data_IF_885252290546
#
_entry.id   IF_885252290546
#
_cell.length_a   1.000
_cell.length_b   1.000
_cell.length_c   1.000
_cell.angle_alpha   90.00
_cell.angle_beta   90.00
_cell.angle_gamma   90.00
#
_symmetry.space_group_name_H-M   'P 1'
#
loop_
_entity.id
_entity.type
_entity.pdbx_description
1 polymer ?
#
# COMPACT_ATOMS: atom_id res chain seq x y z
N UNK A 1 27.01 -42.93 -35.23
CA UNK A 1 26.97 -42.25 -34.21
C UNK A 1 25.55 -41.64 -33.76
N UNK A 2 25.47 -42.21 -32.21
CA UNK A 2 23.97 -41.83 -31.16
C UNK A 2 24.53 -40.40 -30.42
N UNK A 3 24.59 -39.06 -31.51
CA UNK A 3 23.65 -38.05 -30.29
C UNK A 3 23.51 -38.08 -29.39
N UNK A 4 24.09 -38.07 -28.16
CA UNK A 4 23.01 -38.40 -26.55
C UNK A 4 22.53 -36.84 -26.80
N UNK A 5 21.32 -36.53 -26.78
CA UNK A 5 20.75 -35.13 -26.32
C UNK A 5 20.52 -34.91 -24.82
N UNK A 6 22.07 -34.23 -24.20
CA UNK A 6 21.64 -33.53 -22.39
C UNK A 6 20.31 -32.89 -22.52
N UNK A 7 19.17 -32.60 -22.12
CA UNK A 7 18.68 -31.77 -21.55
C UNK A 7 19.11 -31.65 -20.29
N UNK A 8 19.72 -30.33 -19.72
CA UNK A 8 20.11 -29.52 -18.66
C UNK A 8 18.20 -29.29 -18.14
N UNK A 9 17.84 -29.95 -17.29
CA UNK A 9 16.75 -29.23 -16.40
C UNK A 9 17.25 -28.57 -15.64
N UNK A 10 17.27 -27.12 -15.99
CA UNK A 10 17.29 -25.75 -14.74
C UNK A 10 16.12 -25.52 -13.77
N UNK A 11 15.88 -26.53 -12.90
CA UNK A 11 15.34 -26.38 -11.86
C UNK A 11 15.84 -25.12 -11.22
N UNK A 12 14.45 -23.91 -10.94
CA UNK A 12 15.04 -22.55 -10.28
C UNK A 12 14.09 -23.07 -8.94
N UNK A 13 15.01 -23.33 -8.31
CA UNK A 13 14.19 -23.35 -6.83
C UNK A 13 14.06 -21.83 -6.86
N UNK A 14 12.85 -20.99 -6.74
CA UNK A 14 12.53 -20.18 -6.26
C UNK A 14 12.74 -20.19 -4.64
N UNK A 15 13.22 -19.40 -4.13
CA UNK A 15 13.52 -19.43 -2.46
C UNK A 15 12.49 -18.69 -2.00
N UNK A 16 11.50 -18.68 -1.31
CA UNK A 16 10.45 -17.91 -0.67
C UNK A 16 11.15 -17.15 0.15
N UNK A 17 10.85 -15.75 -0.45
CA UNK A 17 10.88 -14.41 0.53
C UNK A 17 10.51 -14.34 1.57
N UNK A 18 11.56 -13.80 2.19
CA UNK A 18 10.80 -13.47 3.50
C UNK A 18 9.71 -12.08 3.38
N UNK A 19 8.89 -12.58 4.35
CA UNK A 19 7.43 -11.72 4.58
C UNK A 19 7.87 -10.37 4.63
N UNK A 20 7.68 -9.42 4.03
CA UNK A 20 7.95 -8.27 4.56
C UNK A 20 6.85 -7.26 5.57
N UNK A 21 7.54 -6.47 6.82
CA UNK A 21 6.09 -5.37 7.26
C UNK A 21 6.86 -4.53 6.97
N UNK A 22 5.57 -3.45 6.68
CA UNK A 22 6.25 -1.75 6.31
C UNK A 22 6.56 -1.57 8.24
N UNK A 23 7.15 -0.63 7.78
CA UNK A 23 7.74 0.13 9.18
C UNK A 23 6.28 0.94 10.13
N UNK A 24 6.29 0.94 11.00
CA UNK A 24 5.05 1.36 11.90
C UNK A 24 5.87 2.93 12.90
N UNK A 25 5.00 3.63 11.52
CA UNK A 25 5.21 4.94 12.72
C UNK A 25 4.33 5.37 13.18
N UNK A 26 4.36 6.11 14.18
CA UNK A 26 3.37 6.23 15.39
C UNK A 26 3.52 7.54 15.17
N UNK A 27 4.17 8.49 15.02
CA UNK A 27 4.31 10.11 14.61
C UNK A 27 5.00 10.82 15.96
N UNK A 28 5.74 11.98 15.79
CA UNK A 28 6.13 12.75 16.99
C UNK A 28 5.18 13.83 17.55
N UNK A 29 5.01 13.07 19.37
CA UNK A 29 3.48 14.00 20.17
C UNK A 29 4.43 15.20 20.93
N UNK A 30 3.93 16.31 20.24
CA UNK A 30 4.28 17.19 20.47
C UNK A 30 3.62 18.72 20.24
N UNK A 31 3.34 19.58 21.19
CA UNK A 31 2.44 20.84 20.98
C UNK A 31 1.40 20.69 20.73
N UNK A 32 0.63 19.50 21.88
CA UNK A 32 -0.54 19.14 21.65
C UNK A 32 -1.15 18.75 20.37
N UNK A 33 -0.39 18.05 19.49
CA UNK A 33 -0.55 17.90 18.58
C UNK A 33 0.43 16.01 17.71
N UNK A 34 0.24 14.98 16.92
CA UNK A 34 0.69 13.88 16.61
C UNK A 34 1.24 14.53 14.93
N UNK A 35 2.81 14.40 14.72
CA UNK A 35 3.00 15.44 13.72
C UNK A 35 3.76 13.89 12.71
N UNK A 36 3.15 13.84 10.94
CA UNK A 36 3.79 12.71 10.67
C UNK A 36 4.39 13.59 9.76
N UNK A 37 5.43 12.82 9.26
CA UNK A 37 6.81 13.41 8.27
C UNK A 37 6.49 12.08 7.02
N UNK A 38 6.18 12.66 6.03
CA UNK A 38 6.37 11.81 4.54
C UNK A 38 6.80 12.23 3.31
N UNK A 39 7.68 11.68 2.95
CA UNK A 39 8.19 12.14 1.47
C UNK A 39 7.95 11.40 0.42
N UNK A 40 7.32 11.87 -0.67
CA UNK A 40 6.88 11.13 -1.96
C UNK A 40 8.66 11.31 -2.90
N UNK A 41 8.58 10.26 -2.96
CA UNK A 41 9.65 9.51 -4.13
C UNK A 41 10.30 8.44 -5.24
N UNK A 42 10.91 9.05 -6.00
CA UNK A 42 11.24 7.88 -6.92
C UNK A 42 12.30 7.34 -6.26
N UNK A 43 12.33 5.78 -7.15
CA UNK A 43 13.34 5.26 -6.54
C UNK A 43 13.30 3.84 -7.47
N UNK A 44 14.21 2.83 -6.61
CA UNK A 44 14.16 1.77 -7.31
C UNK A 44 14.26 0.08 -6.09
N UNK A 45 13.56 -0.86 -6.47
CA UNK A 45 13.07 -1.84 -5.84
C UNK A 45 13.61 -2.83 -6.22
N UNK A 46 14.21 -4.09 -5.58
CA UNK A 46 14.73 -5.14 -6.20
C UNK A 46 13.40 -6.20 -5.69
N UNK A 47 12.64 -6.57 -6.68
CA UNK A 47 11.55 -7.80 -6.61
C UNK A 47 12.01 -9.13 -7.04
N UNK A 48 13.18 -9.42 -7.66
CA UNK A 48 13.58 -10.41 -8.37
C UNK A 48 15.53 -10.10 -7.66
N UNK A 49 15.85 -11.22 -7.57
CA UNK A 49 17.76 -10.93 -7.19
C UNK A 49 18.55 -10.25 -8.24
N UNK A 50 18.76 -9.74 -7.92
CA UNK A 50 20.15 -8.97 -8.46
C UNK A 50 19.19 -7.64 -9.59
N UNK A 51 17.82 -7.39 -10.16
CA UNK A 51 17.15 -7.26 -10.45
C UNK A 51 16.04 -5.71 -10.11
N UNK A 52 16.38 -4.37 -10.65
CA UNK A 52 16.18 -3.09 -10.01
C UNK A 52 14.84 -2.85 -10.76
N UNK A 53 13.69 -2.93 -10.01
CA UNK A 53 12.72 -2.66 -11.40
C UNK A 53 12.64 -0.71 -10.24
N UNK A 54 12.14 -0.16 -11.47
CA UNK A 54 11.83 1.07 -11.27
C UNK A 54 10.72 1.54 -10.53
N UNK A 55 10.43 2.36 -9.05
CA UNK A 55 9.31 2.35 -8.48
C UNK A 55 9.47 3.52 -7.95
N UNK A 56 8.24 3.87 -7.06
CA UNK A 56 7.99 5.03 -6.24
C UNK A 56 7.58 4.84 -5.12
N UNK A 57 7.87 5.68 -3.96
CA UNK A 57 6.97 4.90 -2.38
C UNK A 57 7.07 6.66 -1.55
N UNK A 58 6.48 6.06 -0.40
CA UNK A 58 6.57 7.30 0.68
C UNK A 58 8.12 6.87 1.31
N UNK A 59 8.79 7.59 2.07
CA UNK A 59 9.95 7.50 2.79
C UNK A 59 10.55 6.26 2.51
N UNK A 60 10.67 5.49 1.02
CA UNK A 60 11.08 4.15 0.83
C UNK A 60 11.08 4.33 -0.47
N UNK A 61 11.61 3.51 -1.19
CA UNK A 61 11.62 2.88 -2.86
C UNK A 61 9.78 2.13 -2.96
N UNK A 62 9.23 1.86 -2.77
CA UNK A 62 8.10 0.96 -2.88
C UNK A 62 6.93 0.87 -1.53
N UNK A 63 5.66 1.23 -1.61
CA UNK A 63 4.74 1.35 -0.68
C UNK A 63 5.10 2.64 0.65
N UNK A 64 4.85 2.84 1.62
CA UNK A 64 5.12 3.86 3.02
C UNK A 64 5.06 2.91 3.82
N UNK A 65 5.03 3.88 5.19
CA UNK A 65 5.21 3.48 6.55
C UNK A 65 3.85 3.26 6.80
N UNK A 66 3.30 2.24 7.71
CA UNK A 66 2.00 2.34 8.06
C UNK A 66 1.80 3.33 9.33
N UNK A 67 0.82 4.25 8.87
CA UNK A 67 0.79 5.35 9.87
C UNK A 67 0.10 5.05 11.07
N UNK A 68 0.07 5.43 12.65
CA UNK A 68 -0.46 4.88 13.79
C UNK A 68 -1.22 6.04 14.35
N UNK A 69 -2.66 6.08 14.24
CA UNK A 69 -3.42 7.25 14.66
C UNK A 69 -4.00 6.80 15.60
N UNK A 70 -4.52 7.78 16.50
CA UNK A 70 -5.26 7.66 17.91
C UNK A 70 -6.25 8.17 17.92
N UNK A 71 -7.62 7.71 17.92
CA UNK A 71 -9.11 8.25 18.18
C UNK A 71 -9.03 9.96 18.93
N UNK A 72 -9.34 10.42 18.74
CA UNK A 72 -9.31 12.16 19.38
C UNK A 72 -8.16 13.39 19.32
N UNK A 73 -7.02 12.32 18.91
CA UNK A 73 -5.57 13.22 18.70
C UNK A 73 -5.94 14.32 17.40
N UNK A 74 -5.17 15.03 17.62
CA UNK A 74 -4.98 15.81 16.64
C UNK A 74 -3.42 15.81 15.83
N UNK A 75 -3.69 15.79 14.47
CA UNK A 75 -2.56 15.21 13.56
C UNK A 75 -2.10 16.47 12.83
N UNK A 76 -0.76 16.46 12.46
CA UNK A 76 -0.32 17.47 11.34
C UNK A 76 0.21 16.47 10.66
N UNK A 77 0.46 16.61 9.11
CA UNK A 77 0.79 15.65 8.46
C UNK A 77 1.77 16.83 7.39
N UNK A 78 2.92 16.32 7.33
CA UNK A 78 4.01 17.09 6.70
C UNK A 78 4.64 16.20 5.31
N UNK A 79 4.25 16.90 4.42
CA UNK A 79 4.21 16.02 2.82
C UNK A 79 4.81 16.40 2.02
N UNK A 80 6.24 15.75 2.21
CA UNK A 80 7.07 16.57 0.95
C UNK A 80 6.68 15.63 -0.15
N UNK A 81 6.86 16.55 -1.44
CA UNK A 81 6.88 16.14 -2.62
C UNK A 81 8.27 16.58 -3.79
N UNK A 82 9.16 14.87 -3.81
CA UNK A 82 10.55 15.23 -4.17
C UNK A 82 10.27 14.58 -5.42
N UNK A 83 9.05 13.81 -6.31
CA UNK A 83 8.86 13.67 -7.27
C UNK A 83 9.02 14.76 -8.23
N UNK A 84 9.26 14.67 -10.03
CA UNK A 84 9.72 15.63 -11.03
C UNK A 84 8.32 15.78 -11.08
N UNK A 85 7.18 15.97 -10.50
CA UNK A 85 5.51 16.27 -10.91
C UNK A 85 5.01 16.70 -9.61
N UNK A 86 3.96 17.51 -10.11
CA UNK A 86 2.81 17.64 -9.25
C UNK A 86 2.16 16.35 -8.51
N UNK A 87 2.12 16.26 -7.50
CA UNK A 87 1.10 15.10 -6.78
C UNK A 87 0.09 15.83 -5.75
N UNK A 88 -0.55 14.37 -5.13
CA UNK A 88 -0.91 14.35 -4.12
C UNK A 88 -0.97 13.22 -3.28
N UNK A 89 -1.47 13.36 -1.60
CA UNK A 89 -1.76 12.15 -0.84
C UNK A 89 -3.20 12.02 -0.06
N UNK A 90 -3.62 11.44 -0.50
CA UNK A 90 -5.09 11.32 -0.29
C UNK A 90 -5.21 10.41 1.52
N UNK A 91 -6.11 10.88 2.06
CA UNK A 91 -6.33 9.95 3.30
C UNK A 91 -7.42 8.78 3.26
N UNK A 92 -7.53 8.23 2.34
CA UNK A 92 -8.89 7.25 2.23
C UNK A 92 -9.50 6.69 2.92
N UNK A 93 -10.73 7.20 3.18
CA UNK A 93 -11.68 7.04 4.18
C UNK A 93 -11.72 7.71 5.48
N UNK A 94 -10.43 9.02 5.70
CA UNK A 94 -10.22 9.43 6.62
C UNK A 94 -11.47 10.90 6.97
N UNK A 95 -12.53 10.95 7.64
CA UNK A 95 -12.99 11.62 8.47
C UNK A 95 -12.30 13.54 8.66
N UNK A 96 -12.43 14.15 7.89
CA UNK A 96 -11.71 15.45 8.14
C UNK A 96 -11.62 16.84 6.75
N UNK A 97 -11.69 17.73 7.03
CA UNK A 97 -11.85 18.58 5.94
C UNK A 97 -11.52 18.16 5.21
N UNK A 98 -12.79 19.00 3.91
CA UNK A 98 -12.34 18.83 2.45
C UNK A 98 -10.51 19.39 1.87
N UNK A 99 -10.95 20.38 2.57
CA UNK A 99 -9.23 20.67 2.16
C UNK A 99 -7.80 20.66 2.73
N UNK A 100 -7.94 19.31 3.60
CA UNK A 100 -7.34 18.72 4.41
C UNK A 100 -7.18 16.88 3.65
N UNK A 101 -7.35 17.06 2.59
CA UNK A 101 -8.07 15.18 1.91
C UNK A 101 -7.42 14.69 1.16
N UNK A 102 -6.58 15.58 0.42
CA UNK A 102 -5.74 15.70 -0.25
C UNK A 102 -6.22 15.14 -1.62
N UNK A 103 -7.49 15.68 -2.20
CA UNK A 103 -8.33 15.18 -3.36
C UNK A 103 -7.49 15.83 -4.79
N UNK A 104 -7.92 15.34 -5.67
CA UNK A 104 -7.51 16.28 -7.23
C UNK A 104 -7.10 17.62 -7.02
N UNK A 105 -7.34 18.29 -6.53
CA UNK A 105 -6.88 19.61 -6.72
C UNK A 105 -5.97 20.18 -5.63
N UNK A 106 -5.79 19.64 -4.68
CA UNK A 106 -5.00 19.71 -3.49
C UNK A 106 -3.66 18.80 -4.03
N UNK A 107 -2.72 19.94 -5.07
CA UNK A 107 -1.20 19.55 -5.61
C UNK A 107 -0.11 20.03 -5.17
N UNK A 108 0.63 19.13 -4.56
CA UNK A 108 1.69 19.54 -4.26
C UNK A 108 2.72 19.53 -4.91
N UNK A 109 3.47 20.62 -5.36
CA UNK A 109 4.19 21.04 -6.38
C UNK A 109 5.41 20.28 -6.05
N UNK A 110 6.24 19.91 -7.24
CA UNK A 110 8.12 19.85 -6.66
C UNK A 110 8.90 20.30 -5.99
N UNK A 111 9.06 19.72 -4.51
CA UNK A 111 10.46 19.99 -4.29
C UNK A 111 9.64 21.34 -2.58
N UNK A 112 7.85 20.88 -2.97
CA UNK A 112 6.82 21.62 -1.92
C UNK A 112 6.22 21.08 -1.01
N UNK A 113 6.22 21.35 0.31
CA UNK A 113 5.42 20.73 1.65
C UNK A 113 4.73 21.25 1.14
N UNK A 114 3.05 19.90 1.50
CA UNK A 114 2.03 20.50 2.18
C UNK A 114 1.52 20.17 3.37
N UNK A 115 1.49 20.72 4.36
CA UNK A 115 0.71 20.35 5.66
C UNK A 115 -0.85 20.19 5.47
N UNK A 116 -1.02 19.03 6.15
CA UNK A 116 -2.62 18.70 6.21
C UNK A 116 -3.36 18.55 8.08
N UNK A 117 -4.01 19.23 8.44
CA UNK A 117 -3.81 19.18 10.01
C UNK A 117 -5.38 18.79 10.08
N UNK A 118 -5.68 17.90 11.22
CA UNK A 118 -7.26 17.38 11.74
C UNK A 118 -7.12 16.47 12.81
N UNK A 119 -8.31 16.85 13.45
CA UNK A 119 -8.52 15.89 14.73
C UNK A 119 -8.93 14.20 13.85
N UNK A 120 -8.70 13.62 14.85
CA UNK A 120 -9.12 12.15 14.44
C UNK A 120 -10.24 11.44 15.09
N UNK A 121 -11.39 11.86 13.94
CA UNK A 121 -12.92 11.41 14.15
C UNK A 121 -13.23 9.83 14.47
N UNK A 122 -12.61 9.17 12.91
CA UNK A 122 -12.81 8.17 12.44
C UNK A 122 -12.94 6.61 13.76
N UNK A 123 -14.01 5.59 13.48
CA UNK A 123 -13.66 4.40 14.61
C UNK A 123 -12.13 3.30 14.41
N UNK A 124 -11.78 2.98 15.60
CA UNK A 124 -10.81 2.32 15.54
C UNK A 124 -10.86 1.21 13.82
N UNK A 125 -9.75 1.37 12.97
CA UNK A 125 -10.41 0.73 11.68
C UNK A 125 -8.89 0.38 10.89
N UNK A 126 -8.93 -0.29 9.46
CA UNK A 126 -7.64 0.21 9.15
C UNK A 126 -8.02 1.09 7.80
N UNK A 127 -7.25 2.17 7.32
CA UNK A 127 -7.74 2.79 6.17
C UNK A 127 -6.26 2.74 5.78
N UNK A 128 -6.15 3.50 4.25
CA UNK A 128 -4.63 3.61 3.32
C UNK A 128 -4.20 4.82 3.04
N UNK A 129 -3.55 5.04 3.12
CA UNK A 129 -3.39 6.70 1.49
C UNK A 129 -2.47 6.34 0.69
N UNK A 130 -2.99 6.85 -0.91
CA UNK A 130 -2.21 7.20 -1.79
C UNK A 130 -2.24 8.46 -2.38
N UNK A 131 -1.88 8.48 -3.57
CA UNK A 131 -1.81 9.81 -4.49
C UNK A 131 -3.30 9.42 -4.84
N UNK A 132 -3.97 11.06 -5.23
CA UNK A 132 -5.05 11.38 -5.96
C UNK A 132 -4.67 12.01 -6.95
N UNK A 133 -4.03 12.46 -7.62
CA UNK A 133 -4.12 13.58 -8.97
C UNK A 133 -4.88 13.67 -10.04
N UNK A 134 -5.92 14.34 -10.31
CA UNK A 134 -6.09 14.41 -11.72
C UNK A 134 -5.30 15.27 -12.38
N UNK A 135 -4.45 14.77 -13.52
CA UNK A 135 -3.78 15.31 -14.37
C UNK A 135 -4.39 16.38 -15.09
N UNK A 136 -4.62 17.59 -15.32
CA UNK A 136 -4.66 18.60 -16.18
C UNK A 136 -4.55 18.59 -18.23
N UNK A 137 -5.53 18.73 -18.64
CA UNK A 137 -5.19 18.63 -19.90
C UNK A 137 -5.67 16.72 -20.46
N UNK A 138 -5.71 17.21 -21.74
CA UNK A 138 -5.72 16.03 -22.94
C UNK A 138 -5.12 16.05 -23.89
N UNK A 139 -4.33 14.92 -24.26
CA UNK A 139 -4.47 13.88 -23.88
C UNK A 139 -3.72 13.54 -22.37
N UNK A 140 -4.54 12.77 -21.32
CA UNK A 140 -3.84 12.77 -20.56
C UNK A 140 -3.01 11.81 -20.03
N UNK A 141 -1.88 12.94 -19.24
CA UNK A 141 -0.60 12.17 -18.77
C UNK A 141 -0.29 10.96 -18.07
N UNK A 142 -0.44 9.83 -18.49
CA UNK A 142 -0.98 8.22 -17.92
C UNK A 142 -0.18 8.22 -16.73
N UNK A 143 1.03 8.90 -16.70
CA UNK A 143 2.42 8.53 -16.38
C UNK A 143 1.82 9.74 -14.52
N UNK A 144 1.19 10.59 -15.11
CA UNK A 144 1.24 11.78 -13.24
C UNK A 144 0.02 11.34 -13.08
N UNK A 145 -1.38 10.12 -13.98
CA UNK A 145 -2.70 9.99 -12.94
C UNK A 145 -2.62 8.82 -11.59
N UNK A 146 -3.85 9.42 -11.30
CA UNK A 146 -3.79 8.12 -9.72
C UNK A 146 -3.47 6.96 -9.91
N UNK A 147 -4.00 6.09 -10.92
CA UNK A 147 -3.81 4.53 -10.96
C UNK A 147 -2.29 4.55 -11.60
N UNK A 148 -1.68 5.41 -12.37
CA UNK A 148 -0.30 5.17 -12.25
C UNK A 148 1.01 4.95 -10.96
N UNK A 149 0.53 5.99 -10.51
CA UNK A 149 1.96 6.03 -9.22
C UNK A 149 1.19 5.55 -8.06
N UNK A 150 0.04 4.58 -8.23
CA UNK A 150 -0.38 3.36 -7.10
C UNK A 150 0.34 2.23 -7.55
N UNK A 151 0.12 2.18 -9.02
CA UNK A 151 0.86 1.17 -9.78
C UNK A 151 2.44 1.17 -9.37
N UNK A 152 2.72 2.13 -9.66
CA UNK A 152 4.36 1.92 -9.14
C UNK A 152 5.01 2.26 -7.61
N UNK A 153 4.26 1.81 -6.93
CA UNK A 153 3.83 1.60 -5.60
C UNK A 153 3.66 2.75 -4.48
N UNK A 154 2.79 3.82 -4.74
CA UNK A 154 2.77 4.77 -3.96
C UNK A 154 1.46 4.78 -2.99
N UNK A 155 1.29 3.94 -1.88
CA UNK A 155 0.36 3.33 -1.18
C UNK A 155 1.03 2.96 0.12
N UNK A 156 0.23 3.29 1.35
CA UNK A 156 0.14 2.81 2.53
C UNK A 156 -0.98 2.43 3.42
N UNK A 157 -0.68 2.14 4.57
CA UNK A 157 -1.51 1.44 5.47
C UNK A 157 -2.01 2.93 6.83
N UNK A 158 -2.98 3.20 6.93
CA UNK A 158 -3.28 3.47 8.06
C UNK A 158 -4.02 3.11 9.03
N UNK A 159 -3.69 3.29 10.42
CA UNK A 159 -4.39 2.17 11.20
C UNK A 159 -4.77 3.62 12.36
N UNK A 160 -5.99 3.23 12.61
CA UNK A 160 -6.50 4.24 13.55
C UNK A 160 -6.99 3.35 14.99
N UNK A 161 -6.71 3.54 16.09
CA UNK A 161 -7.04 2.50 17.30
C UNK A 161 -8.01 3.79 18.41
N UNK A 162 -8.69 2.76 18.96
CA UNK A 162 -9.62 4.30 20.05
C UNK A 162 -9.94 2.85 21.35
N UNK A 163 -10.12 3.33 22.73
CA UNK A 163 -10.26 2.52 23.57
C UNK A 163 -10.96 2.09 23.68
N UNK A 164 -12.26 1.85 23.07
CA UNK A 164 -13.16 0.59 22.65
C UNK A 164 -12.80 -0.53 22.21
N UNK A 165 -12.02 -0.46 20.92
CA UNK A 165 -11.59 -1.60 20.94
C UNK A 165 -10.58 -2.18 20.95
N UNK A 166 -9.46 -1.49 22.47
CA UNK A 166 -8.32 -1.93 22.97
C UNK A 166 -8.98 -2.95 23.87
N UNK A 167 -10.56 -2.83 24.40
CA UNK A 167 -10.79 -3.64 25.15
C UNK A 167 -11.17 -5.04 24.70
N UNK A 168 -11.26 -5.36 23.40
CA UNK A 168 -11.73 -6.67 22.54
C UNK A 168 -11.16 -7.23 22.67
N UNK A 169 -9.64 -7.57 23.71
CA UNK A 169 -8.71 -8.53 23.76
C UNK A 169 -8.59 -9.08 22.12
N UNK A 170 -8.09 -8.48 21.00
CA UNK A 170 -7.69 -8.93 19.50
C UNK A 170 -6.62 -8.79 19.86
N UNK A 171 -6.16 -9.43 19.11
CA UNK A 171 -4.51 -9.56 18.61
C UNK A 171 -3.99 -8.30 17.77
N UNK A 172 -2.97 -7.70 18.87
CA UNK A 172 -2.53 -5.66 19.07
C UNK A 172 -1.36 -5.83 18.54
N UNK A 173 -0.32 -6.87 18.72
CA UNK A 173 1.19 -6.23 18.83
C UNK A 173 1.28 -6.25 17.30
N UNK A 174 2.12 -4.97 16.71
CA UNK A 174 2.07 -4.73 14.84
C UNK A 174 3.07 -5.93 14.08
N UNK A 175 3.08 -6.61 13.12
CA UNK A 175 3.80 -7.26 12.68
C UNK A 175 4.00 -8.57 13.44
N UNK A 176 3.52 -8.74 14.76
CA UNK A 176 3.90 -10.44 15.35
C UNK A 176 2.42 -11.13 15.22
N UNK A 177 1.51 -10.45 15.81
CA UNK A 177 -0.02 -10.88 15.78
C UNK A 177 -0.82 -10.30 14.97
N UNK A 178 -0.66 -8.98 14.86
CA UNK A 178 -1.57 -8.05 14.08
C UNK A 178 -0.71 -7.51 12.97
N UNK A 179 -1.07 -8.22 11.59
CA UNK A 179 -0.07 -8.12 10.35
C UNK A 179 -0.84 -7.40 9.62
N UNK A 180 0.06 -6.76 9.07
CA UNK A 180 -0.57 -6.40 7.77
C UNK A 180 -0.35 -6.70 6.69
N UNK A 181 -1.50 -6.80 5.73
CA UNK A 181 -1.34 -7.71 4.39
C UNK A 181 -1.36 -6.63 3.46
N UNK A 182 -0.67 -5.82 2.62
CA UNK A 182 -1.47 -4.57 1.45
C UNK A 182 -0.85 -5.87 -0.29
N UNK A 183 -2.06 -6.73 -0.56
CA UNK A 183 -2.11 -6.63 -1.68
C UNK A 183 -2.15 -5.90 -2.98
N UNK A 184 -1.05 -6.35 -3.71
CA UNK A 184 -0.88 -5.53 -5.11
C UNK A 184 -0.69 -6.94 -6.27
N UNK A 185 -0.81 -6.34 -7.64
CA UNK A 185 -0.52 -6.92 -8.82
C UNK A 185 -0.07 -6.32 -9.81
N UNK A 186 1.09 -6.72 -10.52
CA UNK A 186 2.20 -6.05 -11.00
C UNK A 186 2.41 -7.03 -12.30
N UNK A 187 2.33 -6.40 -13.70
CA UNK A 187 3.10 -7.07 -14.78
C UNK A 187 4.51 -6.44 -14.67
N UNK A 188 5.69 -6.95 -15.24
CA UNK A 188 6.83 -6.59 -15.20
C UNK A 188 7.10 -6.66 -16.69
N UNK A 189 7.98 -5.51 -17.15
CA UNK A 189 9.24 -5.84 -18.54
C UNK A 189 9.67 -6.90 -18.74
N UNK A 190 10.17 -7.39 -19.67
CA UNK A 190 10.61 -8.57 -20.02
C UNK A 190 12.36 -8.44 -19.32
N UNK A 191 12.81 -7.95 -18.93
CA UNK A 191 13.91 -7.64 -18.21
C UNK A 191 13.87 -7.29 -16.72
N UNK A 192 12.49 -7.09 -16.49
CA UNK A 192 11.99 -6.64 -15.03
C UNK A 192 12.31 -5.30 -14.35
N UNK A 193 13.03 -4.50 -15.32
CA UNK A 193 13.50 -3.15 -15.31
C UNK A 193 12.61 -2.19 -14.85
N UNK A 194 11.83 -2.68 -14.55
CA UNK A 194 10.26 -2.05 -15.10
C UNK A 194 8.78 -2.14 -14.72
N UNK A 195 7.89 -1.63 -14.31
CA UNK A 195 6.27 -2.00 -14.61
C UNK A 195 6.07 -1.66 -16.16
N UNK A 196 5.29 -3.17 -16.55
CA UNK A 196 5.22 -3.16 -17.98
C UNK A 196 3.98 -1.82 -18.07
N UNK A 197 3.81 -0.90 -19.17
CA UNK A 197 3.09 0.28 -19.17
C UNK A 197 1.37 -0.65 -19.29
N UNK A 198 0.66 0.09 -18.57
CA UNK A 198 -0.66 -0.01 -18.77
C UNK A 198 -1.08 0.08 -20.25
N UNK A 199 -1.42 -0.56 -20.96
CA UNK A 199 -1.33 0.10 -22.97
C UNK A 199 -2.80 1.10 -22.91
N UNK A 200 -2.33 2.18 -23.33
CA UNK A 200 -3.65 3.51 -24.01
C UNK A 200 -4.51 2.56 -24.34
N UNK A 201 -5.16 2.16 -24.47
CA UNK A 201 -6.74 1.93 -25.62
C UNK A 201 -7.72 2.88 -25.26
N UNK A 202 -8.17 3.63 -26.01
CA UNK A 202 -8.79 4.63 -26.00
C UNK A 202 -10.25 3.93 -25.33
N UNK A 203 -10.81 5.61 -24.82
CA UNK A 203 -11.98 5.27 -24.25
C UNK A 203 -12.05 4.66 -22.14
N UNK A 204 -11.74 5.30 -21.77
CA UNK A 204 -12.36 5.62 -20.25
C UNK A 204 -11.96 4.20 -19.30
N UNK A 205 -12.45 3.18 -19.65
CA UNK A 205 -12.60 2.46 -19.05
C UNK A 205 -11.53 0.82 -19.20
N UNK A 206 -11.02 0.85 -20.13
CA UNK A 206 -10.42 -0.09 -21.16
C UNK A 206 -9.22 -0.57 -20.39
N UNK A 207 -8.68 0.68 -19.69
CA UNK A 207 -7.11 0.64 -19.27
C UNK A 207 -6.94 0.24 -18.06
N UNK A 208 -7.56 -0.89 -17.09
CA UNK A 208 -7.91 -1.57 -16.08
C UNK A 208 -7.27 -2.70 -16.04
N UNK A 209 -6.00 -3.00 -15.91
CA UNK A 209 -4.98 -3.94 -16.39
C UNK A 209 -5.04 -4.61 -14.78
N UNK A 210 -5.02 -6.14 -14.98
CA UNK A 210 -4.77 -6.95 -14.34
C UNK A 210 -3.11 -7.44 -14.22
N UNK A 211 -2.11 -7.39 -13.14
CA UNK A 211 -1.13 -7.86 -12.91
C UNK A 211 -1.08 -9.55 -13.40
N UNK A 212 0.09 -9.87 -13.53
CA UNK A 212 0.53 -11.26 -13.43
C UNK A 212 1.21 -11.84 -12.20
N UNK A 213 2.08 -10.50 -11.64
CA UNK A 213 2.62 -11.11 -10.15
C UNK A 213 1.90 -10.77 -9.35
N UNK A 214 1.09 -11.80 -8.19
CA UNK A 214 0.70 -11.18 -7.08
C UNK A 214 1.73 -10.78 -6.01
N UNK A 215 1.71 -9.81 -5.02
CA UNK A 215 2.88 -9.21 -4.21
C UNK A 215 2.10 -9.09 -2.90
N UNK A 216 2.43 -9.49 -2.08
CA UNK A 216 1.99 -8.87 -0.48
C UNK A 216 3.37 -8.34 0.51
N UNK A 217 2.56 -6.91 0.41
CA UNK A 217 3.81 -5.89 1.26
C UNK A 217 4.82 -5.54 -0.06
N UNK A 218 4.91 -5.86 -0.92
CA UNK A 218 6.08 -5.55 -1.91
C UNK A 218 7.15 -6.22 -2.43
N UNK A 219 6.52 -7.66 -1.74
CA UNK A 219 7.34 -9.17 -1.82
C UNK A 219 6.47 -10.14 -2.82
N UNK A 220 7.41 -11.01 -3.46
CA UNK A 220 7.09 -11.89 -4.76
C UNK A 220 6.86 -12.93 -3.96
N UNK A 221 5.18 -13.34 -3.28
CA UNK A 221 5.27 -15.18 -2.97
C UNK A 221 5.72 -14.69 -1.90
N UNK A 222 5.80 -14.15 -0.73
CA UNK A 222 6.30 -13.99 0.95
C UNK A 222 5.84 -15.43 1.45
N UNK A 223 6.86 -15.88 2.48
CA UNK A 223 6.68 -16.55 3.92
C UNK A 223 6.68 -15.68 5.12
N UNK A 224 5.34 -15.82 5.56
CA UNK A 224 5.65 -14.99 6.96
C UNK A 224 5.36 -16.80 8.10
N UNK A 225 6.84 -16.63 8.84
CA UNK A 225 6.26 -17.33 9.61
C UNK A 225 6.24 -16.84 11.37
N UNK A 226 4.58 -17.43 11.77
CA UNK A 226 4.27 -17.05 12.73
C UNK A 226 3.99 -18.20 13.47
N UNK A 227 4.36 -17.92 15.07
CA UNK A 227 3.51 -18.53 16.42
C UNK A 227 1.92 -19.09 16.07
N UNK A 228 1.90 -20.32 16.28
CA UNK A 228 0.83 -21.18 16.53
C UNK A 228 -0.22 -19.88 18.00
N UNK A 229 -0.90 -19.34 17.54
CA UNK A 229 -1.64 -18.11 17.99
C UNK A 229 -2.70 -17.83 16.91
N UNK A 230 -3.63 -16.92 17.68
CA UNK A 230 -4.53 -16.13 17.32
C UNK A 230 -3.88 -14.68 16.53
N UNK A 231 -3.77 -14.75 15.08
CA UNK A 231 -3.64 -13.50 14.44
C UNK A 231 -4.47 -12.68 13.91
N UNK A 232 -4.64 -11.71 13.83
CA UNK A 232 -4.91 -10.80 12.96
C UNK A 232 -4.77 -9.81 11.55
N UNK A 233 -5.14 -10.37 10.66
CA UNK A 233 -5.18 -9.79 9.22
C UNK A 233 -5.61 -8.71 8.82
N UNK A 234 -4.57 -7.20 8.24
CA UNK A 234 -5.30 -6.02 8.21
C UNK A 234 -4.62 -6.47 6.58
N UNK A 235 -6.45 -6.45 6.05
CA UNK A 235 -5.95 -6.88 4.24
C UNK A 235 -6.40 -5.24 3.81
N UNK A 236 -5.67 -4.79 2.93
CA UNK A 236 -5.61 -4.04 1.84
C UNK A 236 -5.33 -4.39 1.15
N UNK A 237 -6.52 -4.76 -0.44
CA UNK A 237 -6.41 -4.44 -1.50
C UNK A 237 -5.77 -3.19 -2.06
N UNK A 238 -5.04 -3.21 -2.12
CA UNK A 238 -4.39 -1.93 -3.23
C UNK A 238 -4.06 -2.10 -4.25
N UNK A 239 -4.54 -3.20 -5.24
CA UNK A 239 -4.50 -3.16 -6.64
C UNK A 239 -5.23 -2.17 -7.37
N UNK A 240 -4.91 -2.08 -8.77
CA UNK A 240 -5.49 -1.14 -9.49
C UNK A 240 -7.17 -1.99 -10.23
N UNK A 241 -7.03 -3.34 -10.04
CA UNK A 241 -8.54 -3.24 -10.81
C UNK A 241 -9.03 -4.93 -10.58
N UNK A 242 -8.03 -5.55 -9.35
CA UNK A 242 -8.31 -7.02 -9.17
C UNK A 242 -9.08 -7.47 -8.38
N UNK A 243 -10.24 -7.75 -7.80
CA UNK A 243 -10.93 -8.34 -6.81
C UNK A 243 -9.91 -9.81 -6.28
N UNK A 244 -10.28 -9.79 -4.98
CA UNK A 244 -9.51 -10.82 -4.73
C UNK A 244 -10.39 -11.93 -3.67
N UNK A 245 -10.61 -13.42 -4.21
CA UNK A 245 -11.29 -14.08 -3.22
C UNK A 245 -10.37 -14.70 -2.15
N UNK A 246 -10.30 -14.77 -0.84
CA UNK A 246 -9.33 -15.24 0.08
C UNK A 246 -10.01 -16.11 0.77
N UNK A 247 -9.02 -16.91 1.27
CA UNK A 247 -9.37 -18.18 1.82
C UNK A 247 -7.74 -19.26 2.37
N UNK A 248 -8.28 -19.97 3.51
CA UNK A 248 -6.51 -20.66 3.29
C UNK A 248 -6.83 -22.01 2.67
N UNK A 249 -5.31 -22.83 1.84
CA UNK A 249 -5.90 -23.98 1.66
C UNK A 249 -5.78 -25.11 2.03
N UNK A 250 -6.24 -24.85 3.13
CA UNK A 250 -6.62 -26.08 4.16
C UNK A 250 -7.96 -26.20 4.41
N UNK A 251 -8.80 -24.85 3.76
CA UNK A 251 -9.71 -24.67 4.11
C UNK A 251 -10.21 -24.01 5.97
N UNK A 252 -8.92 -23.76 6.54
CA UNK A 252 -9.53 -23.69 7.55
C UNK A 252 -10.37 -22.08 7.68
N UNK A 253 -11.62 -22.02 8.82
CA UNK A 253 -12.20 -20.88 8.80
C UNK A 253 -11.47 -19.64 9.36
N UNK A 254 -11.69 -18.48 8.85
CA UNK A 254 -11.58 -17.14 9.72
C UNK A 254 -12.32 -16.33 9.94
N UNK A 255 -12.57 -15.64 10.90
CA UNK A 255 -13.42 -14.35 11.64
C UNK A 255 -13.36 -13.04 10.86
N UNK A 256 -14.65 -12.54 9.91
CA UNK A 256 -14.31 -11.27 9.62
C UNK A 256 -14.69 -10.88 10.85
N UNK A 257 -13.85 -9.33 10.91
CA UNK A 257 -13.99 -8.59 12.40
C UNK A 257 -14.34 -7.03 11.85
N UNK A 258 -13.71 -6.68 10.86
CA UNK A 258 -14.05 -5.36 9.92
C UNK A 258 -13.72 -5.11 8.51
N UNK A 259 -14.41 -4.46 8.31
CA UNK A 259 -14.79 -4.26 6.73
C UNK A 259 -13.94 -2.74 7.07
N UNK A 260 -14.04 -1.92 5.09
CA UNK A 260 -13.62 -0.55 5.00
C UNK A 260 -14.73 0.35 6.03
N UNK A 261 -13.19 1.18 6.78
CA UNK A 261 -13.80 2.24 7.45
C UNK A 261 -14.77 1.51 9.33
N UNK A 262 -14.29 0.67 9.16
CA UNK A 262 -14.96 -0.08 10.83
C UNK A 262 -14.88 -1.62 11.04
N UNK A 263 -15.00 -1.54 12.65
CA UNK A 263 -15.14 -2.93 12.87
C UNK A 263 -16.44 -2.97 12.95
N UNK A 264 -16.57 -4.42 12.43
CA UNK A 264 -17.86 -5.06 12.24
C UNK A 264 -18.61 -5.19 14.47
N UNK A 265 -20.32 -4.92 14.60
CA UNK A 265 -20.66 -5.33 15.55
C UNK A 265 -21.19 -6.69 15.73
N UNK A 266 -20.72 -7.11 14.92
CA UNK A 266 -20.73 -8.84 14.96
C UNK A 266 -19.69 -9.37 14.37
N UNK A 267 -18.92 -10.61 14.58
CA UNK A 267 -17.88 -11.62 13.93
C UNK A 267 -19.24 -12.52 13.25
N UNK A 268 -18.48 -11.97 11.46
CA UNK A 268 -18.88 -12.89 10.36
C UNK A 268 -17.92 -14.14 9.87
#
# INVERSE_FOLDING_TARGET
MIQTLLFIILISISSAQTFFVPPLDTGVVGNGARTFNLQLQNDSTEFFPEIFTVTSGYNGSFLGPTLLMIKGDSVVMNVTNTMPFATTTHWHGMHLPAVMDGGPHQLIEQNATWVATWRIKNRASTYWYHPHPHPDGFPIDTLKATGWQVYQGMAGLLIVKDTETDTLGLPSEYGVDDIPIILQDRSFTVDSSHFAPIPSQGSGLANIRRGYTIMVNGVVTPTLNSHAQMIRLRILNASNARTYRLGFSDNRPFFVIGSDGGILDTVS
#
